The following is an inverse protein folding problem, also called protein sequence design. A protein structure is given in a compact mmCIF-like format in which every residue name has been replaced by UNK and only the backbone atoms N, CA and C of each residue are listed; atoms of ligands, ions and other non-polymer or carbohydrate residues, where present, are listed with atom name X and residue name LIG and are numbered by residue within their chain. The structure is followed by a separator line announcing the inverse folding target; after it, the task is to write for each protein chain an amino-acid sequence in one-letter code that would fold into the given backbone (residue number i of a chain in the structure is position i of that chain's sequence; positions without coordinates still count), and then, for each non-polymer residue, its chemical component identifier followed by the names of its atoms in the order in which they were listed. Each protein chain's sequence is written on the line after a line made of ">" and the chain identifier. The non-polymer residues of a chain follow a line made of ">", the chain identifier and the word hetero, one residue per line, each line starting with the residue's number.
data_IF_636999134754
#
_entry.id   IF_636999134754
#
_cell.length_a   1.000
_cell.length_b   1.000
_cell.length_c   1.000
_cell.angle_alpha   90.00
_cell.angle_beta   90.00
_cell.angle_gamma   90.00
#
_symmetry.space_group_name_H-M   'P 1'
#
loop_
_entity.id
_entity.type
_entity.pdbx_description
1 polymer ?
#
# COMPACT_ATOMS: atom_id res chain seq x y z
N UNK A 1 6.02 -24.37 33.08
CA UNK A 1 5.12 -22.96 32.69
C UNK A 1 4.75 -22.19 33.82
N UNK A 2 4.74 -22.91 35.49
CA UNK A 2 4.43 -21.84 36.67
C UNK A 2 5.75 -21.03 36.88
N UNK A 3 6.69 -21.37 36.51
CA UNK A 3 7.92 -20.48 36.95
C UNK A 3 7.93 -19.17 36.07
N UNK A 4 7.64 -18.73 34.66
CA UNK A 4 7.25 -17.86 33.74
C UNK A 4 6.71 -16.73 34.18
N UNK A 5 5.60 -17.02 34.79
CA UNK A 5 4.43 -16.66 35.37
C UNK A 5 4.62 -15.85 36.59
N UNK A 6 5.51 -16.33 37.28
CA UNK A 6 5.42 -15.80 38.41
C UNK A 6 6.55 -14.57 38.21
N UNK A 7 7.15 -14.08 37.33
CA UNK A 7 8.29 -12.98 36.53
C UNK A 7 7.80 -12.44 35.83
N UNK A 8 7.15 -10.54 36.05
CA UNK A 8 6.18 -10.12 35.14
C UNK A 8 7.09 -9.63 34.02
N UNK A 9 8.21 -9.22 34.88
CA UNK A 9 9.60 -8.00 34.04
C UNK A 9 10.22 -8.74 33.22
N UNK A 10 9.96 -10.54 33.03
CA UNK A 10 10.69 -11.33 32.10
C UNK A 10 9.59 -11.74 31.06
N UNK A 11 7.91 -11.72 31.46
CA UNK A 11 7.05 -11.61 30.33
C UNK A 11 7.19 -10.37 29.47
N UNK A 12 7.25 -9.18 30.24
CA UNK A 12 7.35 -7.62 29.45
C UNK A 12 8.55 -7.81 28.64
N UNK A 13 9.68 -8.71 29.43
CA UNK A 13 10.93 -8.28 28.39
C UNK A 13 10.66 -9.31 26.95
N UNK A 14 9.78 -10.36 26.96
CA UNK A 14 9.46 -10.95 26.19
C UNK A 14 8.81 -10.54 24.76
N UNK A 15 7.72 -10.12 25.36
CA UNK A 15 6.73 -9.38 24.81
C UNK A 15 7.16 -7.70 23.99
N UNK A 16 8.51 -7.26 24.60
CA UNK A 16 8.63 -6.00 23.85
C UNK A 16 9.67 -7.01 22.58
N UNK A 17 10.36 -7.69 22.94
CA UNK A 17 11.15 -8.71 21.67
C UNK A 17 10.41 -9.33 21.00
N UNK A 18 9.01 -9.43 21.36
CA UNK A 18 8.27 -10.34 20.32
C UNK A 18 7.84 -9.65 19.43
N UNK A 19 7.73 -8.19 20.02
CA UNK A 19 6.99 -6.97 19.33
C UNK A 19 7.86 -6.20 18.46
N UNK A 20 9.05 -6.06 18.81
CA UNK A 20 10.03 -5.34 17.89
C UNK A 20 10.50 -6.59 16.67
N UNK A 21 10.46 -7.70 17.29
CA UNK A 21 10.68 -8.45 15.52
C UNK A 21 9.65 -8.67 15.13
N UNK A 22 8.27 -8.82 15.15
CA UNK A 22 7.49 -9.11 14.34
C UNK A 22 7.08 -7.77 14.10
N UNK A 23 7.43 -6.25 14.15
CA UNK A 23 6.92 -5.35 13.43
C UNK A 23 8.47 -5.60 12.48
N UNK A 24 9.28 -5.58 12.94
CA UNK A 24 10.42 -5.89 12.11
C UNK A 24 10.33 -7.32 10.78
N UNK A 25 9.85 -8.06 10.69
CA UNK A 25 9.56 -8.72 10.01
C UNK A 25 8.52 -8.28 9.22
N UNK A 26 7.37 -7.68 9.74
CA UNK A 26 6.08 -7.13 8.88
C UNK A 26 6.27 -6.01 8.04
N UNK A 27 7.13 -4.86 9.08
CA UNK A 27 7.34 -3.80 8.05
C UNK A 27 8.54 -3.67 7.43
N UNK A 28 9.54 -4.74 7.13
CA UNK A 28 10.62 -4.56 6.60
C UNK A 28 10.79 -5.72 5.97
N UNK A 29 11.19 -6.63 6.94
CA UNK A 29 11.44 -8.64 6.37
C UNK A 29 10.44 -8.59 5.18
N UNK A 30 9.17 -8.97 5.20
CA UNK A 30 8.35 -9.07 4.38
C UNK A 30 8.75 -8.40 2.96
N UNK A 31 8.27 -7.26 2.75
CA UNK A 31 8.79 -6.14 2.26
C UNK A 31 10.31 -5.99 1.38
N UNK A 32 11.06 -6.51 1.84
CA UNK A 32 12.40 -6.69 1.32
C UNK A 32 12.38 -8.14 0.74
N UNK A 33 11.89 -9.25 1.52
CA UNK A 33 11.54 -10.80 0.51
C UNK A 33 10.94 -10.76 -0.36
N UNK A 34 9.82 -9.87 -0.41
CA UNK A 34 8.91 -10.32 -1.85
C UNK A 34 9.60 -9.60 -2.77
N UNK A 35 9.77 -8.27 -3.02
CA UNK A 35 11.08 -7.52 -3.86
C UNK A 35 12.08 -8.16 -4.00
N UNK A 36 13.12 -8.56 -3.25
CA UNK A 36 14.32 -9.56 -3.81
C UNK A 36 14.05 -10.71 -4.25
N UNK A 37 12.69 -11.10 -4.23
CA UNK A 37 12.72 -12.81 -4.64
C UNK A 37 12.10 -12.54 -6.03
N UNK A 38 11.81 -12.18 -6.76
CA UNK A 38 11.25 -11.39 -7.82
C UNK A 38 13.08 -10.88 -8.55
N UNK A 39 13.17 -11.76 -9.25
CA UNK A 39 14.38 -11.36 -9.95
C UNK A 39 14.40 -11.05 -11.26
N UNK A 40 15.02 -9.97 -11.92
CA UNK A 40 14.69 -9.77 -13.48
C UNK A 40 14.74 -11.39 -14.26
N UNK A 41 13.62 -11.27 -14.97
CA UNK A 41 13.74 -12.27 -15.89
C UNK A 41 14.64 -12.37 -16.91
N UNK A 42 15.56 -13.42 -17.18
CA UNK A 42 16.90 -13.41 -18.19
C UNK A 42 17.10 -13.08 -19.65
N UNK A 43 17.16 -12.71 -20.06
CA UNK A 43 18.01 -12.11 -21.13
C UNK A 43 18.38 -13.05 -21.84
N UNK A 44 18.17 -13.79 -23.13
CA UNK A 44 18.91 -14.48 -24.03
C UNK A 44 20.61 -13.46 -24.58
N UNK A 45 20.54 -12.51 -24.26
CA UNK A 45 21.69 -11.40 -24.77
C UNK A 45 22.24 -10.92 -23.33
N UNK A 46 23.23 -10.60 -23.77
CA UNK A 46 23.79 -9.85 -22.53
C UNK A 46 23.55 -8.03 -22.49
N UNK A 47 23.31 -8.14 -23.85
CA UNK A 47 22.50 -6.24 -24.25
C UNK A 47 20.86 -6.43 -23.91
N UNK A 48 20.69 -5.77 -22.49
CA UNK A 48 19.48 -5.91 -22.20
C UNK A 48 18.61 -4.52 -21.53
N UNK A 49 17.67 -4.00 -21.22
CA UNK A 49 17.46 -2.80 -20.89
C UNK A 49 15.92 -3.57 -19.95
N UNK A 50 16.13 -2.83 -18.73
CA UNK A 50 15.26 -3.19 -17.32
C UNK A 50 14.50 -2.40 -17.46
N UNK A 51 13.10 -2.59 -17.16
CA UNK A 51 11.57 -2.04 -16.87
C UNK A 51 11.35 -2.14 -15.99
N UNK A 52 10.49 -1.62 -15.13
CA UNK A 52 9.59 -1.76 -14.52
C UNK A 52 8.38 -0.93 -14.65
N UNK A 53 7.32 -1.96 -14.49
CA UNK A 53 5.95 -1.50 -15.03
C UNK A 53 5.12 -1.17 -13.59
N UNK A 54 4.24 -0.79 -13.39
CA UNK A 54 3.28 -0.08 -12.13
C UNK A 54 1.76 0.10 -12.60
N UNK A 55 0.91 -0.56 -12.25
CA UNK A 55 -0.06 -0.19 -12.52
C UNK A 55 -0.89 0.27 -11.75
N UNK A 56 -2.36 1.12 -11.80
CA UNK A 56 -3.13 1.90 -10.72
C UNK A 56 -3.04 1.83 -9.06
N UNK A 57 -2.01 3.02 -9.08
CA UNK A 57 -1.46 3.24 -7.64
C UNK A 57 -3.18 3.45 -7.03
N UNK A 58 -3.81 4.53 -7.65
CA UNK A 58 -5.27 4.59 -7.12
C UNK A 58 -5.37 5.71 -5.53
N UNK A 59 -4.28 6.64 -5.32
CA UNK A 59 -3.95 6.90 -3.95
C UNK A 59 -5.32 7.23 -3.56
N UNK A 60 -5.42 6.30 -2.51
CA UNK A 60 -7.35 6.54 -2.01
C UNK A 60 -7.34 8.25 -1.50
N UNK A 61 -8.38 8.94 -1.85
CA UNK A 61 -8.94 10.56 -0.76
C UNK A 61 -10.56 10.19 -0.73
N UNK A 62 -10.62 11.15 -1.05
CA UNK A 62 -12.14 11.56 -0.80
C UNK A 62 -13.59 10.64 -1.23
N UNK A 63 -12.90 10.47 -3.08
CA UNK A 63 -14.13 10.23 -3.79
C UNK A 63 -13.45 8.81 -3.82
N UNK A 64 -13.04 8.45 -2.93
CA UNK A 64 -12.49 6.46 -2.95
C UNK A 64 -13.68 6.15 -1.85
N UNK A 65 -14.56 5.19 -2.29
CA UNK A 65 -15.49 3.86 -1.66
C UNK A 65 -16.34 4.87 -0.65
N UNK A 66 -16.67 6.26 -0.59
CA UNK A 66 -17.44 7.01 0.20
C UNK A 66 -17.37 7.06 1.45
N UNK A 67 -15.61 7.16 1.72
CA UNK A 67 -15.17 6.97 2.87
C UNK A 67 -14.95 8.64 3.33
N UNK A 68 -15.42 9.31 4.47
CA UNK A 68 -15.00 10.37 5.24
C UNK A 68 -14.08 10.49 6.47
N UNK A 69 -14.17 11.56 6.86
CA UNK A 69 -13.32 11.78 8.41
C UNK A 69 -12.30 11.34 8.65
N UNK A 70 -11.64 10.78 10.17
CA UNK A 70 -10.87 9.96 10.58
C UNK A 70 -10.78 9.08 9.73
N UNK A 71 -11.82 8.20 9.69
CA UNK A 71 -11.08 6.79 8.96
C UNK A 71 -10.70 6.71 7.58
N UNK A 72 -11.13 8.26 6.64
CA UNK A 72 -10.09 7.92 5.42
C UNK A 72 -8.93 8.13 5.74
N UNK A 73 -8.57 9.53 6.62
CA UNK A 73 -6.92 9.54 7.11
C UNK A 73 -6.28 8.57 7.55
N UNK A 74 -6.95 7.72 7.81
CA UNK A 74 -6.53 6.47 8.65
C UNK A 74 -6.28 5.73 7.22
N UNK A 75 -6.89 5.15 6.48
CA UNK A 75 -7.36 4.56 5.31
C UNK A 75 -5.83 5.36 4.39
N UNK A 76 -5.93 6.26 3.94
CA UNK A 76 -5.03 7.45 3.26
C UNK A 76 -3.38 7.05 3.47
N UNK A 77 -3.16 7.23 4.81
CA UNK A 77 -1.93 7.30 5.82
C UNK A 77 -1.39 5.57 5.98
N UNK A 78 -2.47 4.43 5.88
CA UNK A 78 -1.86 3.28 5.88
C UNK A 78 -1.55 2.73 4.32
N UNK A 79 -2.60 3.21 3.16
CA UNK A 79 -1.64 2.87 1.65
C UNK A 79 -0.66 3.33 1.51
N UNK A 80 -0.61 4.85 1.64
CA UNK A 80 0.55 5.51 1.57
C UNK A 80 2.01 5.10 1.79
N UNK A 81 1.58 4.84 3.29
CA UNK A 81 2.69 3.94 3.41
C UNK A 81 3.35 2.61 2.70
N UNK A 82 2.46 2.13 2.47
CA UNK A 82 2.83 0.75 2.02
C UNK A 82 3.18 0.80 0.53
N UNK A 83 2.39 1.71 -0.02
CA UNK A 83 2.91 2.01 -1.71
C UNK A 83 4.38 2.88 -1.84
N UNK A 84 4.24 3.81 -0.52
CA UNK A 84 5.75 4.24 -0.50
C UNK A 84 6.92 3.77 -0.28
N UNK A 85 6.50 2.12 0.34
CA UNK A 85 7.68 1.79 0.94
C UNK A 85 7.86 0.56 -0.23
N UNK A 86 6.89 -0.05 -0.82
CA UNK A 86 7.23 -0.92 -1.69
C UNK A 86 8.15 -0.52 -3.26
N UNK A 87 7.70 0.90 -3.30
CA UNK A 87 8.18 1.96 -4.75
C UNK A 87 9.64 2.54 -4.12
N UNK A 88 10.00 2.34 -3.09
CA UNK A 88 11.35 2.49 -2.31
C UNK A 88 11.88 1.46 -2.68
N UNK A 89 11.52 0.10 -2.31
CA UNK A 89 12.74 -1.01 -2.09
C UNK A 89 12.30 -1.23 -3.58
N UNK A 90 11.54 -0.88 -4.25
CA UNK A 90 11.48 -1.30 -6.19
C UNK A 90 12.27 -1.07 -6.66
N UNK A 91 12.98 0.10 -6.19
CA UNK A 91 13.89 1.30 -7.41
C UNK A 91 15.16 0.60 -5.80
N UNK A 92 15.49 0.69 -4.90
CA UNK A 92 16.97 0.00 -4.19
C UNK A 92 17.07 -1.05 -4.48
N UNK A 93 16.29 -1.96 -4.72
CA UNK A 93 16.48 -3.22 -4.46
C UNK A 93 16.59 -3.74 -6.48
N UNK A 94 15.73 -3.45 -7.07
CA UNK A 94 15.49 -3.84 -8.76
C UNK A 94 16.05 -2.55 -9.64
N UNK A 95 16.84 -1.31 -9.30
CA UNK A 95 17.51 -0.96 -9.78
C UNK A 95 17.31 -0.69 -11.58
N UNK A 96 15.64 -0.40 -11.61
CA UNK A 96 14.73 -0.41 -12.77
C UNK A 96 15.94 0.87 -13.91
N UNK A 97 16.15 0.85 -15.32
CA UNK A 97 16.56 1.95 -16.25
C UNK A 97 15.40 2.95 -16.22
N UNK A 98 13.91 2.68 -16.34
CA UNK A 98 12.94 3.05 -16.52
C UNK A 98 11.38 2.82 -15.45
N UNK A 99 10.57 3.15 -14.79
CA UNK A 99 9.76 3.19 -14.59
C UNK A 99 8.43 3.33 -15.51
N UNK A 100 8.02 2.59 -15.81
CA UNK A 100 6.40 2.93 -16.67
C UNK A 100 5.03 3.02 -15.44
N UNK A 101 4.09 3.94 -15.44
CA UNK A 101 3.10 3.62 -15.01
C UNK A 101 1.78 3.82 -16.00
N UNK A 102 1.02 2.93 -15.55
CA UNK A 102 -0.58 2.53 -16.37
C UNK A 102 -1.53 3.49 -16.23
N UNK A 103 -1.26 4.40 -15.67
CA UNK A 103 -2.40 5.65 -15.16
C UNK A 103 -3.02 4.60 -13.65
N UNK A 104 -4.50 6.07 -13.58
CA UNK A 104 -4.96 6.05 -12.17
C UNK A 104 -3.81 6.22 -11.26
N UNK A 105 -3.38 7.42 -11.12
CA UNK A 105 -2.49 7.63 -10.37
C UNK A 105 -3.47 8.36 -9.26
N UNK A 106 -4.47 8.76 -9.20
CA UNK A 106 -5.31 9.15 -7.71
C UNK A 106 -6.78 8.24 -8.62
N UNK A 107 -7.13 8.38 -7.31
CA UNK A 107 -8.58 7.44 -7.57
C UNK A 107 -9.83 8.91 -7.71
N UNK A 108 -9.88 9.84 -7.40
CA UNK A 108 -10.50 11.31 -7.19
C UNK A 108 -9.82 12.27 -8.14
N UNK A 109 -8.42 11.64 -9.54
CA UNK A 109 -8.24 12.63 -10.08
C UNK A 109 -9.01 13.42 -10.84
N UNK A 110 -10.29 13.04 -11.53
CA UNK A 110 -10.87 13.89 -12.30
C UNK A 110 -11.65 14.60 -11.96
N UNK A 111 -12.31 13.97 -10.70
CA UNK A 111 -13.24 14.53 -9.45
C UNK A 111 -12.71 16.07 -8.70
N UNK A 112 -11.98 16.15 -8.56
CA UNK A 112 -10.81 17.24 -8.28
C UNK A 112 -11.02 18.45 -8.69
N UNK A 113 -11.23 19.73 -8.54
CA UNK A 113 -11.05 21.18 -8.69
C UNK A 113 -9.99 21.38 -8.51
N UNK A 114 -9.14 22.29 -9.54
CA UNK A 114 -7.55 22.54 -9.68
C UNK A 114 -6.66 22.82 -8.17
N UNK A 115 -7.30 23.18 -7.14
CA UNK A 115 -6.98 24.01 -5.69
C UNK A 115 -6.87 22.60 -5.43
N UNK A 116 -8.20 21.92 -4.68
CA UNK A 116 -7.63 20.67 -4.12
C UNK A 116 -6.94 19.11 -4.91
N UNK A 117 -7.06 19.76 -6.27
CA UNK A 117 -6.64 18.38 -6.97
C UNK A 117 -5.02 18.24 -6.80
N UNK A 118 -4.20 19.56 -7.02
CA UNK A 118 -2.54 20.20 -6.62
C UNK A 118 -2.44 18.96 -5.31
N UNK A 119 -2.58 19.98 -4.27
CA UNK A 119 -2.14 19.11 -3.00
C UNK A 119 -2.46 17.26 -3.12
N UNK A 120 -3.06 16.92 -3.64
CA UNK A 120 -3.44 15.40 -3.68
C UNK A 120 -2.06 15.39 -5.01
N UNK A 121 -2.14 15.42 -5.50
CA UNK A 121 -1.29 15.12 -6.72
C UNK A 121 0.14 15.82 -6.00
N UNK A 122 0.96 16.45 -5.11
CA UNK A 122 1.82 16.59 -4.24
C UNK A 122 1.81 15.54 -3.22
N UNK A 123 0.69 14.80 -3.09
CA UNK A 123 1.12 14.09 -1.87
C UNK A 123 1.28 12.70 -2.91
N UNK A 124 0.37 12.49 -4.12
CA UNK A 124 1.20 11.03 -4.87
C UNK A 124 2.37 11.48 -5.37
N UNK A 125 3.18 12.79 -5.87
CA UNK A 125 4.45 12.58 -5.83
C UNK A 125 5.17 12.48 -4.46
N UNK A 126 4.88 12.70 -3.46
CA UNK A 126 5.54 12.36 -2.41
C UNK A 126 5.57 10.54 -2.05
N UNK A 127 4.93 9.92 -2.57
CA UNK A 127 4.50 8.55 -2.23
C UNK A 127 5.69 7.77 -3.50
N UNK A 128 5.26 8.44 -5.05
CA UNK A 128 6.31 7.83 -6.09
C UNK A 128 7.53 8.84 -6.36
N UNK A 129 8.23 9.36 -5.23
CA UNK A 129 9.37 9.78 -5.88
C UNK A 129 10.66 8.90 -6.12
N UNK A 130 11.07 9.33 -7.31
CA UNK A 130 12.44 8.43 -7.79
C UNK A 130 13.50 9.21 -6.96
N UNK A 131 14.44 7.85 -6.59
CA UNK A 131 15.13 7.54 -6.00
C UNK A 131 16.85 8.43 -6.16
N UNK A 132 16.53 8.00 -7.59
CA UNK A 132 18.17 8.03 -8.51
C UNK A 132 17.34 9.20 -9.88
N UNK A 133 18.27 9.84 -10.37
CA UNK A 133 18.32 10.60 -12.03
C UNK A 133 17.91 9.14 -12.84
N UNK A 134 16.16 9.13 -12.92
CA UNK A 134 15.93 8.17 -13.48
C UNK A 134 14.88 8.64 -13.80
N UNK A 135 13.87 7.96 -15.28
CA UNK A 135 12.80 8.39 -16.07
C UNK A 135 11.93 7.75 -15.23
N UNK A 136 10.44 8.59 -15.12
CA UNK A 136 9.55 7.53 -15.20
C UNK A 136 8.54 8.35 -15.96
N UNK A 137 7.96 7.45 -16.88
CA UNK A 137 6.78 7.70 -17.80
C UNK A 137 5.40 6.97 -17.39
N UNK A 138 4.33 8.52 -16.93
CA UNK A 138 2.90 7.64 -16.57
C UNK A 138 1.76 8.82 -17.55
N UNK A 139 1.03 7.43 -17.20
CA UNK A 139 0.05 7.73 -18.90
C UNK A 139 -1.13 7.95 -17.60
N UNK A 140 -2.35 8.64 -18.47
CA UNK A 140 -3.57 8.94 -17.58
C UNK A 140 -4.54 7.33 -17.44
N UNK A 141 -4.87 7.17 -16.51
CA UNK A 141 -6.17 6.54 -16.45
C UNK A 141 -7.35 7.06 -16.85
N UNK A 142 -8.64 6.06 -16.47
CA UNK A 142 -9.92 6.41 -16.49
C UNK A 142 -10.24 7.86 -14.86
N UNK A 143 -9.56 7.31 -13.88
CA UNK A 143 -9.53 8.07 -12.58
C UNK A 143 -9.12 9.68 -12.97
N UNK A 144 -8.00 9.47 -13.96
CA UNK A 144 -7.56 10.86 -13.81
C UNK A 144 -8.08 11.77 -15.04
N UNK A 145 -8.75 11.55 -16.08
CA UNK A 145 -9.13 12.01 -16.96
C UNK A 145 -10.46 11.72 -17.88
N UNK A 146 -11.32 10.53 -17.15
CA UNK A 146 -12.38 10.22 -17.69
C UNK A 146 -11.84 9.34 -18.86
N UNK A 147 -13.00 8.56 -19.60
CA UNK A 147 -12.97 8.11 -20.91
C UNK A 147 -14.22 8.45 -21.84
N UNK A 148 -13.96 8.00 -22.68
CA UNK A 148 -14.45 8.32 -24.22
C UNK A 148 -15.46 9.63 -24.48
N UNK A 149 -16.75 9.51 -24.30
CA UNK A 149 -17.32 10.36 -24.78
C UNK A 149 -17.83 11.29 -22.97
N UNK A 150 -17.28 10.96 -21.99
CA UNK A 150 -17.19 10.92 -21.08
C UNK A 150 -16.28 11.54 -20.52
N UNK A 151 -14.92 12.04 -21.10
CA UNK A 151 -13.34 12.43 -21.02
C UNK A 151 -13.93 13.60 -19.94
N UNK A 152 -13.68 13.96 -19.34
CA UNK A 152 -13.43 15.37 -18.60
C UNK A 152 -12.23 16.53 -18.80
N UNK A 153 -12.59 17.75 -19.77
CA UNK A 153 -12.03 18.30 -20.90
C UNK A 153 -10.60 18.97 -19.43
N UNK A 154 -11.34 19.16 -18.42
CA UNK A 154 -10.41 20.33 -17.60
C UNK A 154 -9.67 19.33 -16.96
N UNK A 155 -10.01 18.45 -16.35
CA UNK A 155 -9.01 17.33 -15.74
C UNK A 155 -8.01 16.56 -17.38
N UNK A 156 -8.15 16.64 -18.40
CA UNK A 156 -6.94 16.17 -19.47
C UNK A 156 -6.34 17.46 -19.63
N UNK A 157 -6.97 18.57 -19.68
CA UNK A 157 -6.46 19.94 -20.02
C UNK A 157 -4.98 19.85 -18.95
N UNK A 158 -5.42 19.84 -17.60
CA UNK A 158 -4.45 19.48 -16.19
C UNK A 158 -3.65 18.88 -16.04
N UNK A 159 -3.82 17.48 -16.86
CA UNK A 159 -3.13 16.34 -17.18
C UNK A 159 -2.14 16.65 -17.76
N UNK A 160 -2.86 17.12 -19.01
CA UNK A 160 -0.85 17.46 -19.86
C UNK A 160 -0.51 18.65 -19.75
N UNK A 161 -1.02 19.26 -18.75
CA UNK A 161 -0.38 21.02 -18.02
C UNK A 161 1.00 20.22 -17.09
N UNK A 162 0.60 19.00 -16.21
CA UNK A 162 1.11 19.07 -15.15
C UNK A 162 1.58 17.59 -15.06
N UNK A 163 1.43 16.50 -15.61
CA UNK A 163 2.04 15.36 -15.36
C UNK A 163 2.66 14.81 -17.02
N UNK A 164 1.86 15.44 -17.54
CA UNK A 164 2.62 15.35 -19.34
C UNK A 164 1.76 14.42 -20.34
N UNK A 165 2.40 15.15 -21.58
CA UNK A 165 1.37 14.29 -22.69
C UNK A 165 0.59 12.82 -22.75
N UNK A 166 -0.33 12.53 -23.05
CA UNK A 166 -1.18 11.08 -22.57
C UNK A 166 -0.70 10.16 -23.68
N UNK A 167 -0.16 10.60 -24.33
CA UNK A 167 0.53 10.06 -26.04
C UNK A 167 2.05 10.27 -26.27
N UNK A 168 2.95 8.92 -26.33
CA UNK A 168 4.20 9.34 -26.06
C UNK A 168 4.59 7.96 -27.08
N UNK A 169 5.41 8.39 -27.96
CA UNK A 169 6.62 6.67 -28.30
C UNK A 169 8.31 7.10 -27.48
N UNK A 170 8.14 6.14 -27.30
CA UNK A 170 10.01 5.94 -26.49
C UNK A 170 10.71 5.02 -26.98
N UNK A 171 11.99 5.08 -27.63
CA UNK A 171 12.72 4.43 -27.93
C UNK A 171 13.48 4.00 -26.70
N UNK A 172 13.49 2.60 -26.30
CA UNK A 172 14.00 1.85 -25.31
C UNK A 172 14.25 0.44 -25.15
N UNK A 173 15.70 0.31 -25.01
CA UNK A 173 16.30 -0.97 -25.50
C UNK A 173 15.81 -1.86 -26.91
N UNK A 174 16.08 -1.03 -27.90
CA UNK A 174 15.71 -1.37 -29.51
C UNK A 174 14.22 -1.53 -29.68
N UNK A 175 13.41 -1.06 -28.56
CA UNK A 175 12.04 -0.95 -29.15
C UNK A 175 11.02 -0.03 -29.53
N UNK A 176 9.86 0.35 -29.98
CA UNK A 176 9.24 1.49 -29.56
C UNK A 176 7.89 1.17 -28.67
N UNK A 177 8.30 1.89 -27.82
CA UNK A 177 7.56 1.18 -26.74
C UNK A 177 6.36 2.80 -27.05
N UNK A 178 4.90 2.38 -27.10
CA UNK A 178 4.48 3.58 -27.14
C UNK A 178 3.26 3.45 -26.18
N UNK A 179 3.25 4.55 -25.69
CA UNK A 179 1.99 4.96 -24.57
C UNK A 179 0.83 5.46 -25.22
N UNK A 180 0.03 4.71 -25.11
CA UNK A 180 -1.34 5.55 -25.74
C UNK A 180 -2.42 5.68 -25.27
N UNK A 181 -3.39 6.47 -25.24
CA UNK A 181 -4.15 7.47 -24.56
C UNK A 181 -5.24 6.78 -25.66
N UNK A 182 -6.22 5.36 -25.00
CA UNK A 182 -7.02 4.96 -25.47
C UNK A 182 -8.33 5.25 -24.73
N UNK A 183 -7.93 6.00 -23.63
CA UNK A 183 -9.69 6.80 -23.02
C UNK A 183 -10.00 7.57 -23.96
N UNK A 184 -9.03 8.44 -24.17
CA UNK A 184 -9.41 9.53 -25.60
C UNK A 184 -10.05 9.14 -26.60
N UNK A 185 -9.39 8.12 -26.96
CA UNK A 185 -9.43 7.59 -28.47
C UNK A 185 -11.33 6.61 -28.69
N UNK A 186 -11.61 6.31 -27.47
CA UNK A 186 -12.58 5.35 -27.35
C UNK A 186 -13.96 6.66 -27.81
N UNK A 187 -13.95 7.92 -27.65
CA UNK A 187 -14.22 9.11 -27.73
C UNK A 187 -14.79 9.03 -29.29
N UNK A 188 -16.28 9.42 -30.00
CA UNK A 188 -16.84 9.63 -31.08
C UNK A 188 -16.70 11.61 -31.53
N UNK A 189 -15.92 12.19 -30.74
CA UNK A 189 -15.94 13.19 -30.96
C UNK A 189 -13.97 13.52 -31.32
N UNK A 190 -14.48 13.58 -33.38
CA UNK A 190 -12.65 14.01 -33.48
C UNK A 190 -11.96 15.18 -32.86
N UNK A 191 -12.58 15.93 -31.33
CA UNK A 191 -11.76 16.79 -31.14
C UNK A 191 -10.77 16.21 -30.27
N UNK A 192 -11.34 15.46 -29.42
CA UNK A 192 -10.77 14.43 -28.38
C UNK A 192 -9.85 13.18 -28.72
N UNK A 193 -10.24 12.53 -29.75
CA UNK A 193 -9.82 11.26 -30.49
C UNK A 193 -8.87 11.80 -31.14
N UNK A 194 -8.78 12.82 -32.09
CA UNK A 194 -7.71 13.27 -33.56
C UNK A 194 -6.61 13.16 -32.74
N UNK A 195 -5.96 13.36 -31.54
CA UNK A 195 -4.26 12.95 -31.21
C UNK A 195 -4.05 11.71 -31.11
N UNK A 196 -4.75 11.24 -30.47
CA UNK A 196 -4.49 9.43 -30.62
C UNK A 196 -4.69 9.12 -31.82
N UNK A 197 -5.51 9.10 -32.46
CA UNK A 197 -5.79 8.57 -33.90
C UNK A 197 -4.61 9.15 -34.86
N UNK A 198 -4.43 10.21 -34.99
CA UNK A 198 -2.86 10.28 -35.60
C UNK A 198 -1.58 9.66 -35.72
N UNK A 199 -1.47 9.95 -34.12
CA UNK A 199 -0.21 8.62 -33.51
C UNK A 199 -0.13 7.54 -33.83
N UNK A 200 -1.71 6.18 -34.26
CA UNK A 200 -1.92 5.59 -34.27
C UNK A 200 -1.51 4.97 -36.38
N UNK A 201 -1.92 6.46 -36.31
CA UNK A 201 -1.97 6.17 -37.98
C UNK A 201 -0.68 6.72 -38.96
N UNK A 202 0.37 7.67 -38.15
CA UNK A 202 1.36 7.83 -37.99
C UNK A 202 2.16 6.46 -37.70
N UNK A 203 2.38 5.92 -36.77
CA UNK A 203 2.92 4.52 -36.52
C UNK A 203 2.84 3.48 -37.49
N UNK A 204 1.69 3.14 -38.03
CA UNK A 204 1.12 2.47 -39.31
C UNK A 204 1.95 2.87 -40.64
N UNK A 205 2.04 4.43 -40.86
CA UNK A 205 2.46 4.40 -42.02
C UNK A 205 4.39 4.38 -41.91
N UNK A 206 4.84 3.74 -40.38
CA UNK A 206 6.38 4.07 -40.16
C UNK A 206 6.68 2.86 -40.69
N UNK A 207 6.13 1.39 -40.69
CA UNK A 207 6.78 0.10 -41.49
C UNK A 207 7.45 -0.45 -41.20
N UNK A 208 8.54 0.16 -39.94
CA UNK A 208 9.93 -0.38 -39.90
C UNK A 208 9.96 -1.63 -38.89
N UNK A 209 10.44 -2.57 -40.02
CA UNK A 209 10.38 -3.83 -39.43
C UNK A 209 11.59 -4.67 -38.22
N UNK A 210 12.53 -3.13 -38.16
CA UNK A 210 13.62 -3.18 -36.86
C UNK A 210 13.31 -2.87 -35.47
N UNK A 211 12.27 -1.87 -35.21
CA UNK A 211 11.49 -1.83 -34.31
C UNK A 211 10.91 -1.82 -33.99
N UNK A 212 10.29 -3.74 -32.84
CA UNK A 212 9.46 -4.05 -32.75
C UNK A 212 8.38 -3.17 -31.43
N UNK A 213 7.54 -3.43 -31.37
CA UNK A 213 6.79 -2.03 -30.57
C UNK A 213 6.10 -3.24 -29.50
N UNK A 214 5.83 -2.31 -28.95
CA UNK A 214 5.28 -2.67 -27.23
C UNK A 214 3.80 -1.68 -26.93
N UNK A 215 2.92 -2.10 -27.11
CA UNK A 215 1.64 -1.23 -26.94
C UNK A 215 1.21 -1.03 -25.49
N UNK A 216 1.05 0.02 -24.86
CA UNK A 216 0.74 0.24 -23.55
C UNK A 216 -0.65 1.10 -23.65
N UNK A 217 -1.59 0.54 -22.93
CA UNK A 217 -2.25 1.35 -22.53
C UNK A 217 -3.20 1.61 -21.29
N UNK A 218 -4.07 1.89 -20.46
CA UNK A 218 -4.89 2.15 -19.45
C UNK A 218 -5.44 0.78 -19.24
N UNK A 219 -6.87 0.73 -20.19
CA UNK A 219 -7.90 -0.32 -20.09
C UNK A 219 -7.60 -1.20 -20.62
N UNK A 220 -7.90 -2.57 -20.52
CA UNK A 220 -7.05 -3.92 -21.37
C UNK A 220 -8.39 -3.60 -22.67
N UNK A 221 -7.37 -5.03 -23.69
CA UNK A 221 -8.31 -5.09 -25.17
C UNK A 221 -9.12 -5.81 -24.93
N UNK A 222 -10.27 -5.57 -25.81
CA UNK A 222 -11.56 -6.45 -25.66
C UNK A 222 -10.84 -7.64 -25.91
N UNK A 223 -11.96 -8.94 -25.05
CA UNK A 223 -11.61 -10.02 -25.51
C UNK A 223 -13.09 -11.01 -24.93
N UNK A 224 -13.89 -11.80 -26.01
CA UNK A 224 -14.72 -12.45 -25.42
C UNK A 224 -15.22 -13.21 -23.99
N UNK A 225 -16.27 -13.27 -23.59
CA UNK A 225 -16.46 -13.40 -22.22
C UNK A 225 -16.05 -14.86 -22.29
N UNK A 226 -15.59 -15.22 -20.23
CA UNK A 226 -15.06 -16.20 -20.01
C UNK A 226 -13.55 -16.67 -20.69
N UNK A 227 -13.00 -15.79 -21.24
CA UNK A 227 -11.76 -15.80 -21.51
C UNK A 227 -11.06 -15.76 -20.17
N UNK A 228 -9.93 -16.83 -20.06
CA UNK A 228 -9.60 -17.05 -18.84
C UNK A 228 -8.43 -16.34 -19.25
N UNK A 229 -7.82 -15.76 -17.52
CA UNK A 229 -6.53 -14.55 -17.27
C UNK A 229 -5.32 -15.77 -17.29
N UNK A 230 -5.44 -16.52 -16.56
CA UNK A 230 -4.24 -17.35 -16.68
C UNK A 230 -3.97 -17.96 -15.10
N UNK A 231 -3.17 -18.40 -14.02
CA UNK A 231 -3.10 -18.89 -12.73
C UNK A 231 -2.57 -17.85 -12.11
N UNK A 232 -2.20 -16.45 -12.14
CA UNK A 232 -1.66 -15.63 -11.60
C UNK A 232 -2.99 -14.69 -11.26
N UNK A 233 -4.09 -15.08 -11.52
CA UNK A 233 -5.56 -14.10 -11.27
C UNK A 233 -5.98 -14.55 -10.25
N UNK A 234 -6.04 -13.50 -9.12
CA UNK A 234 -6.91 -13.75 -7.62
C UNK A 234 -8.48 -13.65 -7.60
N UNK A 235 -8.56 -13.30 -8.38
CA UNK A 235 -10.30 -12.63 -8.31
C UNK A 235 -11.16 -13.96 -9.17
N UNK A 236 -11.90 -13.63 -9.83
CA UNK A 236 -12.57 -14.39 -10.86
C UNK A 236 -11.71 -14.83 -11.98
N UNK A 237 -11.79 -16.22 -12.38
CA UNK A 237 -10.67 -16.69 -13.31
C UNK A 237 -10.51 -15.67 -15.01
N UNK A 238 -11.29 -14.79 -15.35
CA UNK A 238 -11.84 -14.27 -16.24
C UNK A 238 -12.00 -12.40 -15.91
N UNK A 239 -11.73 -11.58 -17.01
CA UNK A 239 -12.22 -9.92 -16.93
C UNK A 239 -13.45 -10.11 -17.33
N UNK A 240 -14.41 -9.14 -16.40
CA UNK A 240 -15.73 -8.99 -16.65
C UNK A 240 -15.44 -8.28 -17.67
N UNK A 241 -16.47 -7.44 -18.10
CA UNK A 241 -16.98 -6.97 -19.70
C UNK A 241 -18.44 -5.95 -19.17
N UNK A 242 -18.28 -5.51 -18.14
CA UNK A 242 -19.23 -4.09 -17.73
C UNK A 242 -18.65 -3.00 -17.97
N UNK A 243 -19.70 -1.68 -18.03
CA UNK A 243 -19.31 -0.70 -18.71
C UNK A 243 -20.44 0.42 -17.78
N UNK A 244 -20.11 1.66 -17.83
CA UNK A 244 -20.82 2.62 -16.77
C UNK A 244 -20.71 3.86 -17.09
N UNK A 245 -20.86 5.13 -16.24
CA UNK A 245 -20.12 6.11 -16.21
C UNK A 245 -18.78 5.98 -16.25
N UNK A 246 -17.94 6.88 -16.63
CA UNK A 246 -16.52 6.55 -16.11
C UNK A 246 -15.65 5.49 -15.65
N UNK A 247 -16.22 4.28 -16.31
CA UNK A 247 -15.31 3.38 -16.50
C UNK A 247 -16.16 2.33 -17.60
N UNK A 248 -14.78 1.03 -17.75
CA UNK A 248 -14.95 -0.10 -18.81
C UNK A 248 -13.89 -0.76 -18.43
N UNK A 249 -14.39 -2.59 -18.24
CA UNK A 249 -13.53 -3.19 -17.79
C UNK A 249 -12.70 -3.74 -18.93
N UNK A 250 -12.77 -3.02 -20.31
CA UNK A 250 -12.69 -3.63 -21.07
C UNK A 250 -13.00 -2.02 -22.47
N UNK A 251 -11.76 -1.85 -23.39
CA UNK A 251 -12.19 -1.60 -24.74
C UNK A 251 -13.43 -1.98 -25.47
N UNK A 252 -13.25 -1.29 -26.64
CA UNK A 252 -14.27 -1.69 -27.70
C UNK A 252 -13.50 -2.66 -28.42
N UNK A 253 -14.48 -3.67 -29.17
CA UNK A 253 -14.02 -4.72 -30.11
C UNK A 253 -13.23 -4.01 -31.79
N UNK A 254 -13.68 -3.10 -31.87
CA UNK A 254 -13.83 -2.16 -32.89
C UNK A 254 -11.95 -1.52 -32.57
N UNK A 255 -12.18 -0.86 -31.67
CA UNK A 255 -10.49 0.17 -31.20
C UNK A 255 -9.51 -0.83 -30.74
N UNK A 256 -9.81 -2.50 -30.47
CA UNK A 256 -9.02 -2.77 -30.41
C UNK A 256 -8.38 -4.13 -31.74
N UNK A 257 -9.42 -4.16 -32.90
CA UNK A 257 -9.22 -4.58 -33.79
C UNK A 257 -8.21 -3.53 -34.84
N UNK A 258 -8.66 -2.37 -34.66
CA UNK A 258 -8.25 -1.09 -34.74
C UNK A 258 -6.57 -1.12 -34.70
N UNK A 259 -6.05 -1.01 -33.27
CA UNK A 259 -4.98 -1.04 -32.83
C UNK A 259 -3.91 -2.08 -33.26
N UNK A 260 -4.37 -3.34 -33.07
CA UNK A 260 -4.01 -4.65 -33.72
C UNK A 260 -3.36 -4.55 -34.82
N UNK A 261 -4.33 -4.18 -35.84
CA UNK A 261 -4.00 -3.86 -36.83
C UNK A 261 -3.24 -3.03 -37.43
N UNK A 262 -2.81 -1.43 -37.13
CA UNK A 262 -2.43 -0.54 -37.25
C UNK A 262 -0.78 -0.22 -36.80
N UNK A 263 -1.02 -1.04 -35.42
CA UNK A 263 -0.04 -0.56 -34.73
C UNK A 263 0.96 -2.08 -34.72
N UNK A 264 0.55 -3.19 -34.79
CA UNK A 264 0.94 -4.20 -35.16
C UNK A 264 1.73 -4.80 -34.12
N UNK A 265 1.76 -4.61 -32.57
CA UNK A 265 2.34 -4.33 -31.61
C UNK A 265 2.87 -6.41 -31.31
N UNK A 266 3.79 -6.28 -30.69
CA UNK A 266 4.73 -7.82 -30.33
C UNK A 266 4.19 -8.12 -28.74
N UNK A 267 3.54 -7.62 -28.20
CA UNK A 267 2.77 -7.25 -27.41
C UNK A 267 2.23 -5.68 -26.58
N UNK A 268 1.06 -5.94 -25.49
CA UNK A 268 0.60 -5.64 -24.87
C UNK A 268 0.27 -5.31 -23.38
N UNK A 269 0.95 -4.63 -23.00
CA UNK A 269 0.71 -3.60 -21.34
C UNK A 269 -0.44 -3.06 -21.27
N UNK A 270 -1.14 -3.53 -19.98
CA UNK A 270 -2.32 -3.13 -19.63
C UNK A 270 -2.60 -2.69 -18.09
N UNK A 271 -3.86 -2.10 -17.60
CA UNK A 271 -3.63 -1.87 -16.32
C UNK A 271 -5.67 -2.36 -16.05
N UNK A 272 -6.15 -1.21 -14.65
CA UNK A 272 -7.23 -0.40 -14.69
C UNK A 272 -8.09 -1.72 -13.90
N UNK A 273 -7.96 -2.86 -14.26
CA UNK A 273 -8.61 -4.11 -13.73
C UNK A 273 -8.03 -4.47 -12.34
N UNK A 274 -6.65 -3.90 -11.99
CA UNK A 274 -6.20 -4.07 -10.56
C UNK A 274 -5.77 -5.74 -10.31
N UNK A 275 -6.11 -6.40 -10.93
CA UNK A 275 -5.76 -7.74 -11.46
C UNK A 275 -4.91 -8.31 -12.38
N UNK A 276 -3.89 -9.42 -12.25
CA UNK A 276 -3.26 -10.04 -13.28
C UNK A 276 -4.07 -10.48 -14.40
N UNK A 277 -3.42 -10.20 -15.69
CA UNK A 277 -4.57 -11.23 -16.67
C UNK A 277 -3.44 -11.33 -17.87
N UNK A 278 -3.59 -12.49 -18.50
CA UNK A 278 -2.70 -12.92 -19.89
C UNK A 278 -3.66 -13.29 -20.59
N UNK A 279 -3.70 -13.23 -21.69
CA UNK A 279 -4.34 -13.19 -22.64
C UNK A 279 -3.71 -12.71 -24.47
N UNK A 280 -3.96 -14.03 -25.12
CA UNK A 280 -3.03 -13.95 -26.72
C UNK A 280 -4.39 -13.23 -27.52
N UNK A 281 -4.12 -12.40 -28.09
CA UNK A 281 -4.75 -12.03 -29.43
C UNK A 281 -4.36 -12.03 -30.60
N UNK A 282 -5.30 -12.78 -31.87
CA UNK A 282 -4.42 -12.85 -33.06
C UNK A 282 -5.04 -11.08 -33.60
N UNK A 283 -3.70 -11.29 -34.21
CA UNK A 283 -3.40 -9.94 -35.01
C UNK A 283 -4.28 -9.86 -36.48
N UNK A 284 -5.52 -9.09 -36.24
CA UNK A 284 -6.47 -9.55 -37.57
C UNK A 284 -5.76 -9.50 -39.17
N UNK A 285 -6.19 -10.38 -40.01
CA UNK A 285 -5.96 -10.27 -41.25
C UNK A 285 -3.78 -10.88 -41.36
N UNK A 286 -3.31 -11.62 -40.30
CA UNK A 286 -2.32 -12.69 -39.72
C UNK A 286 -2.57 -13.71 -39.42
N UNK A 287 -1.26 -14.83 -38.98
CA UNK A 287 -1.24 -15.81 -38.49
C UNK A 287 -0.62 -14.74 -37.44
N UNK A 288 0.00 -13.40 -37.04
CA UNK A 288 0.52 -13.36 -35.96
C UNK A 288 -0.74 -13.04 -34.27
N UNK A 289 0.53 -13.17 -33.41
CA UNK A 289 -0.72 -13.32 -32.20
C UNK A 289 0.58 -12.03 -31.21
N UNK A 290 -0.77 -11.12 -30.77
CA UNK A 290 0.09 -9.93 -29.85
C UNK A 290 -0.52 -10.57 -28.24
N UNK A 291 0.63 -10.91 -27.35
CA UNK A 291 -0.07 -11.20 -25.94
C UNK A 291 0.10 -9.77 -25.05
N UNK A 292 -1.47 -9.89 -24.48
CA UNK A 292 -1.62 -8.84 -23.61
C UNK A 292 -1.23 -9.48 -22.16
N UNK A 293 -0.62 -8.79 -21.18
CA UNK A 293 -0.28 -8.68 -20.10
C UNK A 293 -0.94 -7.33 -18.99
N UNK A 294 -2.13 -7.69 -18.64
CA UNK A 294 -2.83 -6.62 -17.85
C UNK A 294 -2.13 -6.87 -16.22
N UNK A 295 -1.58 -5.76 -16.01
CA UNK A 295 -0.50 -5.54 -14.26
C UNK A 295 -1.86 -5.05 -13.49
N UNK A 296 -1.69 -5.85 -12.10
CA UNK A 296 -2.62 -5.59 -11.03
C UNK A 296 -1.91 -4.47 -10.28
N UNK A 297 -2.78 -4.05 -9.82
CA UNK A 297 -2.79 -2.54 -8.95
C UNK A 297 -1.16 -3.16 -8.14
N UNK A 298 -0.86 -1.14 -7.92
CA UNK A 298 0.24 -1.56 -7.70
C UNK A 298 -0.17 -0.59 -5.92
N UNK A 299 -1.85 -0.84 -5.48
CA UNK A 299 -2.16 -0.68 -3.79
C UNK A 299 -2.83 -1.77 -3.62
N UNK A 300 -3.00 -2.04 -2.14
CA UNK A 300 -3.46 -2.95 -1.33
C UNK A 300 -5.47 -2.56 -1.49
N UNK A 301 -5.88 -1.95 -2.05
CA UNK A 301 -7.22 -0.79 -1.12
C UNK A 301 -8.04 -0.63 -3.00
N UNK A 302 -7.44 -1.54 -3.96
CA UNK A 302 -8.25 -2.23 -5.05
C UNK A 302 -9.31 -2.81 -5.43
N UNK A 303 -9.59 -3.89 -4.30
CA UNK A 303 -10.49 -4.71 -4.19
C UNK A 303 -9.07 -5.83 -4.81
N UNK A 304 -8.52 -6.32 -4.81
CA UNK A 304 -7.73 -7.11 -4.80
C UNK A 304 -6.70 -7.67 -3.87
N UNK A 305 -6.73 -8.82 -2.81
CA UNK A 305 -5.87 -8.58 -1.89
C UNK A 305 -4.24 -8.41 -2.03
N UNK A 306 -3.52 -9.35 -3.11
CA UNK A 306 -2.30 -8.72 -3.19
C UNK A 306 -2.13 -8.11 -4.10
N UNK A 307 -1.19 -7.17 -4.28
CA UNK A 307 -0.56 -6.14 -5.00
C UNK A 307 0.08 -6.53 -5.83
N UNK A 308 0.30 -6.27 -7.35
CA UNK A 308 1.41 -6.68 -8.09
C UNK A 308 2.19 -4.97 -9.08
N UNK A 309 3.03 -5.90 -9.11
CA UNK A 309 4.06 -4.91 -10.72
C UNK A 309 4.44 -5.84 -11.75
N UNK A 310 5.06 -5.58 -12.68
CA UNK A 310 5.72 -6.23 -13.81
C UNK A 310 6.99 -5.96 -14.00
N UNK A 311 8.27 -6.97 -13.98
CA UNK A 311 9.54 -6.80 -14.34
C UNK A 311 9.65 -7.30 -15.92
N UNK A 312 10.14 -5.97 -16.63
CA UNK A 312 10.22 -6.44 -18.30
C UNK A 312 11.77 -6.19 -18.47
N UNK A 313 12.25 -7.29 -19.15
CA UNK A 313 13.78 -7.30 -19.46
C UNK A 313 13.83 -6.96 -21.25
N UNK A 314 13.96 -5.69 -21.70
CA UNK A 314 14.29 -6.13 -23.53
C UNK A 314 15.27 -6.18 -23.88
N UNK A 315 15.54 -6.86 -24.95
CA UNK A 315 16.50 -7.23 -25.94
C UNK A 315 16.56 -6.64 -27.11
N UNK A 316 17.33 -6.90 -27.99
CA UNK A 316 17.17 -6.70 -29.36
C UNK A 316 16.04 -7.16 -29.91
N UNK A 317 15.86 -8.58 -29.92
CA UNK A 317 15.26 -9.83 -30.91
C UNK A 317 13.85 -9.68 -29.70
N UNK A 318 13.51 -9.17 -28.82
CA UNK A 318 12.16 -9.05 -27.81
C UNK A 318 12.11 -8.74 -26.64
N UNK A 319 11.54 -9.59 -25.93
CA UNK A 319 10.98 -9.24 -24.50
C UNK A 319 10.93 -10.63 -23.62
N UNK A 320 11.14 -10.30 -22.27
CA UNK A 320 10.96 -11.12 -21.34
C UNK A 320 9.82 -10.18 -20.50
N UNK A 321 8.85 -10.78 -19.52
CA UNK A 321 7.98 -10.42 -18.47
C UNK A 321 8.09 -11.53 -17.57
N UNK A 322 8.50 -10.70 -16.00
CA UNK A 322 7.78 -11.11 -14.52
C UNK A 322 6.79 -10.71 -14.26
N UNK A 323 5.79 -11.27 -13.50
CA UNK A 323 4.61 -10.50 -12.71
C UNK A 323 5.01 -10.57 -10.92
N UNK A 324 5.14 -9.70 -10.64
CA UNK A 324 5.88 -10.17 -9.18
C UNK A 324 4.62 -9.46 -8.32
N UNK A 325 4.56 -10.25 -6.72
CA UNK A 325 3.63 -9.61 -5.93
C UNK A 325 4.17 -9.30 -4.47
N UNK A 326 3.27 -7.93 -4.39
CA UNK A 326 3.78 -7.32 -3.15
C UNK A 326 3.50 -7.94 -2.09
N UNK A 327 3.68 -7.71 -0.55
CA UNK A 327 3.20 -8.31 0.67
C UNK A 327 1.63 -8.19 0.59
N UNK A 328 0.86 -9.39 1.26
CA UNK A 328 -0.24 -9.26 1.54
C UNK A 328 -1.33 -8.21 2.83
N UNK A 329 -0.75 -7.04 2.70
CA UNK A 329 -0.84 -6.02 3.47
C UNK A 329 -2.27 -6.73 4.80
N UNK A 330 -2.96 -7.03 4.48
CA UNK A 330 -4.31 -7.26 5.09
C UNK A 330 -4.02 -8.57 6.27
N UNK A 331 -2.92 -9.24 5.83
CA UNK A 331 -2.69 -10.23 6.12
C UNK A 331 -1.54 -9.95 7.55
N UNK A 332 -0.83 -9.16 7.47
CA UNK A 332 0.39 -8.62 8.40
C UNK A 332 -0.51 -8.03 9.62
N UNK A 333 -1.64 -7.09 9.40
CA UNK A 333 -2.38 -6.31 10.07
C UNK A 333 -3.25 -7.37 10.78
N UNK A 334 -3.94 -8.30 10.25
CA UNK A 334 -4.42 -8.98 11.08
C UNK A 334 -3.35 -10.24 12.19
N UNK A 335 -2.45 -10.52 11.52
CA UNK A 335 -1.25 -10.79 12.30
C UNK A 335 -1.00 -9.94 13.60
N UNK A 336 -0.97 -8.68 13.32
CA UNK A 336 -0.54 -7.67 14.35
C UNK A 336 -2.04 -7.29 15.53
N UNK A 337 -2.97 -7.40 15.04
CA UNK A 337 -4.03 -7.68 15.89
C UNK A 337 -4.46 -8.85 16.78
N UNK A 338 -3.99 -10.10 16.27
CA UNK A 338 -3.67 -11.16 17.07
C UNK A 338 -3.20 -11.47 17.91
N UNK A 339 -1.93 -11.20 17.20
CA UNK A 339 -0.72 -10.90 18.15
C UNK A 339 -0.96 -9.58 19.79
N UNK A 340 -1.55 -8.83 19.69
CA UNK A 340 -2.19 -8.36 20.18
C UNK A 340 -2.78 -8.20 21.31
N UNK A 341 -3.83 -8.83 20.71
CA UNK A 341 -4.85 -9.64 21.51
C UNK A 341 -4.53 -11.21 22.31
N UNK A 342 -3.26 -11.59 21.76
CA UNK A 342 -3.05 -12.86 22.54
C UNK A 342 -1.82 -11.86 24.03
N UNK A 343 -1.00 -11.09 23.45
CA UNK A 343 -0.41 -10.39 24.11
C UNK A 343 -0.79 -9.65 25.60
N UNK A 344 -2.33 -9.76 25.13
CA UNK A 344 -3.11 -8.26 26.02
C UNK A 344 -3.41 -9.65 26.97
N UNK A 345 -4.31 -11.17 26.48
CA UNK A 345 -4.53 -12.09 27.21
C UNK A 345 -3.42 -12.82 28.34
N UNK A 346 -2.24 -13.08 27.63
CA UNK A 346 -1.35 -13.23 28.51
C UNK A 346 -0.95 -12.37 30.03
N UNK A 347 -0.96 -11.47 29.26
CA UNK A 347 -0.57 -10.34 30.49
C UNK A 347 -1.47 -10.38 31.67
N UNK A 348 -3.35 -10.41 31.21
CA UNK A 348 -4.01 -10.31 32.13
C UNK A 348 -3.98 -11.87 33.08
N UNK A 349 -4.01 -12.63 32.14
CA UNK A 349 -3.65 -14.25 32.62
C UNK A 349 -2.44 -14.21 34.00
N UNK A 350 -1.09 -13.50 33.61
CA UNK A 350 -0.10 -13.65 34.60
C UNK A 350 -0.89 -12.63 36.10
N UNK A 351 -1.14 -11.39 35.71
CA UNK A 351 -2.10 -10.50 36.62
C UNK A 351 -2.47 -11.25 37.93
N UNK A 352 -3.80 -12.58 36.89
CA UNK A 352 -4.72 -12.98 37.88
C UNK A 352 -4.10 -13.78 38.26
N UNK A 353 -2.97 -14.26 37.96
CA UNK A 353 -2.25 -15.74 38.34
C UNK A 353 -1.26 -15.44 39.86
N UNK A 354 -0.85 -13.84 39.49
CA UNK A 354 0.11 -13.82 40.68
C UNK A 354 -0.97 -13.00 41.78
N UNK A 355 -2.20 -12.83 41.24
CA UNK A 355 -2.96 -12.37 42.58
C UNK A 355 -3.64 -13.32 43.43
N UNK A 356 -3.78 -14.01 42.50
CA UNK A 356 -4.23 -15.62 42.76
C UNK A 356 -3.50 -16.39 44.36
N UNK A 357 -2.13 -16.16 43.83
CA UNK A 357 -0.69 -16.61 44.67
C UNK A 357 -0.36 -15.86 45.50
N UNK A 358 -1.14 -14.56 46.07
CA UNK A 358 -0.63 -13.82 47.20
C UNK A 358 0.25 -13.13 47.09
N UNK A 359 1.04 -12.88 45.80
CA UNK A 359 2.00 -11.85 45.39
C UNK A 359 1.92 -10.87 45.19
N UNK A 360 2.89 -9.92 45.82
CA UNK A 360 2.71 -8.32 45.48
C UNK A 360 2.30 -8.14 44.17
N UNK A 361 1.34 -7.59 43.88
CA UNK A 361 0.95 -6.98 42.77
C UNK A 361 1.91 -6.29 41.95
N UNK A 362 1.73 -6.11 40.89
CA UNK A 362 2.81 -4.79 40.27
C UNK A 362 1.95 -3.50 40.08
N UNK A 363 2.79 -2.18 40.29
CA UNK A 363 2.09 -1.09 39.88
C UNK A 363 0.50 -1.31 38.85
N UNK A 364 0.80 -1.72 37.55
CA UNK A 364 0.74 -1.70 36.45
C UNK A 364 -1.10 -2.72 35.94
N UNK A 365 -0.60 -3.76 37.03
CA UNK A 365 -1.65 -4.77 37.42
C UNK A 365 -2.92 -4.17 38.07
N UNK A 366 -2.87 -3.58 38.95
CA UNK A 366 -3.73 -2.91 39.93
C UNK A 366 -4.62 -1.73 39.38
N UNK A 367 -3.50 -0.59 38.29
CA UNK A 367 -3.91 0.26 37.52
C UNK A 367 -4.92 -0.20 36.44
N UNK A 368 -4.54 -1.53 35.88
CA UNK A 368 -5.16 -2.36 34.35
C UNK A 368 -6.51 -2.31 35.44
N UNK A 369 -7.08 -3.86 36.49
CA UNK A 369 -8.01 -3.91 37.17
C UNK A 369 -9.14 -3.26 36.96
N UNK A 370 -8.93 -1.76 37.52
CA UNK A 370 -9.76 -0.99 37.59
C UNK A 370 -10.28 0.13 36.59
N UNK A 371 -9.64 -0.30 35.45
CA UNK A 371 -10.51 -0.04 34.51
C UNK A 371 -11.38 -1.06 33.42
N UNK A 372 -11.44 -2.10 33.93
CA UNK A 372 -11.65 -3.27 33.58
C UNK A 372 -13.00 -3.75 34.54
N UNK A 373 -13.67 -2.25 35.49
CA UNK A 373 -14.79 -2.34 36.64
C UNK A 373 -15.76 -3.43 35.85
N UNK A 374 -16.22 -3.36 34.16
CA UNK A 374 -17.35 -3.51 33.99
C UNK A 374 -17.10 -5.35 34.20
N UNK A 375 -16.28 -5.60 34.48
CA UNK A 375 -15.94 -7.66 34.23
C UNK A 375 -16.53 -8.41 35.71
N UNK A 376 -15.69 -7.26 36.48
CA UNK A 376 -16.14 -7.74 37.90
C UNK A 376 -17.25 -8.17 38.57
N UNK A 377 -17.99 -7.82 38.42
CA UNK A 377 -19.75 -8.95 38.73
C UNK A 377 -19.55 -10.18 37.65
N UNK A 378 -19.45 -10.40 36.89
CA UNK A 378 -19.38 -11.39 35.56
C UNK A 378 -18.23 -12.75 36.70
N UNK A 379 -17.55 -12.65 37.07
CA UNK A 379 -16.27 -13.72 37.37
C UNK A 379 -16.46 -13.90 38.98
N UNK A 380 -16.79 -12.86 39.63
CA UNK A 380 -17.11 -13.46 40.90
C UNK A 380 -18.05 -14.21 41.73
N UNK A 381 -19.42 -14.05 40.70
CA UNK A 381 -20.96 -15.04 40.80
C UNK A 381 -20.20 -16.70 41.03
N UNK A 382 -19.08 -16.68 40.29
CA UNK A 382 -18.85 -18.60 40.05
C UNK A 382 -18.06 -18.95 40.80
N UNK A 383 -17.45 -18.43 41.76
CA UNK A 383 -16.37 -19.18 42.66
C UNK A 383 -16.20 -18.22 44.28
N UNK A 384 -17.57 -18.79 44.72
CA UNK A 384 -17.48 -18.21 46.02
C UNK A 384 -17.95 -19.70 46.24
N UNK A 385 -17.34 -20.38 47.26
CA UNK A 385 -17.49 -21.74 47.32
C UNK A 385 -18.69 -21.60 48.77
N UNK A 386 -19.64 -22.02 49.25
CA UNK A 386 -20.27 -21.51 50.34
C UNK A 386 -19.65 -22.00 51.87
N UNK A 387 -19.56 -21.16 52.61
CA UNK A 387 -19.41 -21.53 54.03
C UNK A 387 -20.48 -20.83 54.43
N UNK A 388 -20.77 -21.40 55.90
CA UNK A 388 -21.71 -21.76 57.07
C UNK A 388 -21.97 -20.31 57.63
N UNK A 389 -23.31 -19.30 57.82
CA UNK A 389 -23.38 -19.67 59.45
C UNK A 389 -23.09 -18.18 59.89
N UNK A 390 -24.24 -17.36 59.27
CA UNK A 390 -25.19 -17.02 60.83
C UNK A 390 -26.21 -16.25 60.98
N UNK A 391 -26.99 -16.24 61.30
CA UNK A 391 -28.50 -15.10 61.57
C UNK A 391 -27.96 -13.86 62.76
N UNK A 392 -28.31 -12.66 62.07
CA UNK A 392 -28.59 -11.27 62.92
C UNK A 392 -29.47 -10.92 62.18
N UNK A 393 -30.43 -10.03 62.98
CA UNK A 393 -31.16 -9.14 62.28
C UNK A 393 -31.09 -7.57 62.24
N UNK A 394 -32.28 -7.13 61.92
CA UNK A 394 -32.20 -5.93 61.35
C UNK A 394 -31.99 -3.95 61.82
N UNK A 395 -32.14 -3.26 61.05
CA UNK A 395 -31.93 -1.21 61.49
C UNK A 395 -30.38 -0.73 61.33
N UNK A 396 -30.58 0.26 60.68
CA UNK A 396 -31.84 1.43 60.38
C UNK A 396 -31.11 2.03 59.34
N UNK A 397 -31.82 3.01 59.02
CA UNK A 397 -31.74 4.06 57.85
C UNK A 397 -30.95 5.51 57.96
N UNK A 398 -30.29 5.95 57.39
CA UNK A 398 -29.69 7.68 57.68
C UNK A 398 -28.97 7.50 56.44
N UNK A 399 -29.86 8.92 55.80
CA UNK A 399 -29.85 9.42 54.18
C UNK A 399 -28.52 10.78 54.96
N UNK A 400 -27.55 11.05 53.92
CA UNK A 400 -26.59 12.11 54.51
C UNK A 400 -25.79 12.55 52.75
N UNK A 401 -26.59 13.67 52.07
CA UNK A 401 -26.21 14.73 51.48
C UNK A 401 -24.77 14.60 51.11
N UNK A 402 -23.87 15.08 50.84
CA UNK A 402 -22.47 15.54 50.70
C UNK A 402 -21.56 15.87 49.62
N UNK A 403 -21.80 17.39 48.70
CA UNK A 403 -21.44 17.58 47.45
C UNK A 403 -20.02 17.44 47.93
N UNK A 404 -19.25 17.56 46.69
CA UNK A 404 -17.28 17.67 46.70
C UNK A 404 -17.39 18.18 45.29
N UNK A 405 -16.54 19.65 45.48
CA UNK A 405 -16.26 20.68 44.92
C UNK A 405 -14.87 19.86 44.10
N UNK A 406 -14.69 19.84 42.92
CA UNK A 406 -13.85 20.36 41.93
C UNK A 406 -13.00 21.66 42.26
N UNK A 407 -11.45 21.16 42.77
CA UNK A 407 -10.38 22.36 43.03
C UNK A 407 -9.56 22.16 41.83
N UNK A 408 -9.71 22.84 40.90
CA UNK A 408 -8.39 23.25 40.22
C UNK A 408 -7.37 23.86 40.77
N UNK A 409 -6.06 23.97 40.01
CA UNK A 409 -4.86 24.45 40.97
C UNK A 409 -3.55 24.98 40.04
N UNK A 410 -2.72 25.63 39.88
CA UNK A 410 -2.08 26.36 38.75
C UNK A 410 -0.64 25.73 38.76
N UNK A 411 -0.13 26.26 37.43
CA UNK A 411 1.26 26.38 36.85
C UNK A 411 2.19 26.66 38.17
N UNK A 412 3.47 26.83 37.95
CA UNK A 412 4.39 27.56 38.13
C UNK A 412 5.92 26.93 37.52
N UNK A 413 6.50 27.91 36.72
CA UNK A 413 8.37 27.51 36.15
C UNK A 413 9.10 26.89 37.71
N UNK A 414 10.11 26.93 37.38
CA UNK A 414 11.36 26.96 35.84
C UNK A 414 12.82 27.20 37.17
N UNK A 415 14.08 26.13 36.87
CA UNK A 415 15.11 26.88 37.17
C UNK A 415 16.07 25.89 36.55
N UNK A 416 17.09 26.54 36.20
CA UNK A 416 18.50 26.01 35.21
C UNK A 416 19.55 25.99 35.72
N UNK A 417 20.08 24.65 35.95
CA UNK A 417 21.22 24.29 35.60
C UNK A 417 22.19 23.94 35.40
N UNK A 418 23.27 23.95 34.92
CA UNK A 418 24.39 23.52 33.70
C UNK A 418 25.15 22.32 33.88
N UNK A 419 24.46 21.39 34.88
CA UNK A 419 25.39 19.99 34.83
C UNK A 419 24.60 19.01 33.60
N UNK A 420 23.97 18.85 32.86
CA UNK A 420 22.89 18.31 31.86
C UNK A 420 23.90 18.24 30.90
N UNK A 421 24.54 19.17 30.44
CA UNK A 421 25.09 19.03 29.32
C UNK A 421 26.11 17.90 28.95
N UNK A 422 27.12 17.31 29.92
CA UNK A 422 28.07 16.25 30.13
C UNK A 422 27.44 14.54 29.55
N UNK A 423 26.26 14.19 29.94
CA UNK A 423 25.78 13.57 29.52
C UNK A 423 24.87 12.82 28.51
N UNK A 424 24.46 13.92 27.95
CA UNK A 424 24.12 14.00 26.26
C UNK A 424 25.30 14.12 25.24
N UNK A 425 26.24 14.36 25.45
CA UNK A 425 27.43 14.29 24.52
C UNK A 425 27.94 12.61 24.53
N UNK A 426 27.80 11.83 25.68
CA UNK A 426 28.73 10.67 25.21
C UNK A 426 27.35 9.44 24.83
N UNK A 427 26.05 9.80 25.17
CA UNK A 427 25.28 9.18 24.52
C UNK A 427 24.91 9.37 22.80
N UNK A 428 25.25 10.52 22.08
CA UNK A 428 25.17 11.01 21.42
C UNK A 428 26.79 10.12 19.94
N UNK A 429 27.71 10.10 20.60
CA UNK A 429 28.67 8.78 20.29
C UNK A 429 28.43 7.55 19.67
N UNK A 430 27.56 7.37 20.78
CA UNK A 430 27.05 5.80 21.05
C UNK A 430 25.74 5.59 19.87
N UNK A 431 25.20 6.47 19.95
CA UNK A 431 24.11 7.10 18.79
C UNK A 431 24.76 6.58 17.22
N UNK A 432 25.72 7.75 17.28
CA UNK A 432 26.43 7.82 15.89
C UNK A 432 27.24 6.49 15.55
N UNK A 433 27.48 5.85 16.48
CA UNK A 433 28.34 4.25 16.12
C UNK A 433 27.26 3.23 15.61
N UNK A 434 26.19 3.08 16.57
CA UNK A 434 24.94 2.39 16.25
C UNK A 434 24.37 2.53 14.65
N UNK A 435 24.02 3.84 14.51
CA UNK A 435 23.58 4.41 13.32
C UNK A 435 24.43 4.29 12.01
N UNK A 436 25.83 4.03 12.16
CA UNK A 436 26.91 3.89 11.35
C UNK A 436 27.42 2.63 10.89
N UNK A 437 26.97 1.47 11.82
CA UNK A 437 27.02 -0.09 11.97
C UNK A 437 25.48 -0.55 10.91
N UNK A 438 24.21 0.38 11.46
CA UNK A 438 23.41 0.17 11.20
C UNK A 438 22.94 -0.10 9.43
N UNK A 439 23.79 1.63 9.31
CA UNK A 439 23.74 2.33 7.77
C UNK A 439 24.53 1.66 7.43
N UNK A 440 25.30 0.78 7.64
CA UNK A 440 26.84 0.24 7.21
C UNK A 440 26.45 -1.43 6.47
N UNK A 441 25.09 -2.12 7.08
CA UNK A 441 24.55 -3.31 6.85
C UNK A 441 23.57 -3.08 6.31
N UNK A 442 22.94 -2.39 5.64
CA UNK A 442 21.39 -2.22 4.64
C UNK A 442 21.21 -0.37 4.85
N UNK A 443 21.84 0.16 3.75
CA UNK A 443 21.70 1.53 3.44
C UNK A 443 20.41 2.04 2.96
N UNK A 444 19.54 0.87 3.24
CA UNK A 444 18.31 0.99 2.39
C UNK A 444 16.89 0.90 3.36
N UNK A 445 17.34 0.68 4.49
CA UNK A 445 16.64 0.88 5.74
C UNK A 445 16.41 1.27 7.11
N UNK A 446 17.73 2.60 6.50
CA UNK A 446 17.41 4.09 7.89
C UNK A 446 15.83 4.40 7.43
N UNK A 447 15.20 4.33 7.13
CA UNK A 447 14.22 4.77 6.69
C UNK A 447 12.74 4.73 7.14
N UNK A 448 12.67 3.15 7.33
CA UNK A 448 11.91 1.99 7.77
C UNK A 448 12.18 2.15 9.39
N UNK A 449 13.21 2.52 9.91
CA UNK A 449 12.52 3.22 11.77
C UNK A 449 11.38 4.03 11.42
N UNK A 450 11.87 5.36 10.92
CA UNK A 450 10.77 6.23 11.02
C UNK A 450 8.78 5.57 10.53
N UNK A 451 8.91 5.07 9.31
CA UNK A 451 7.92 4.22 9.18
C UNK A 451 6.99 2.88 10.40
N UNK A 452 8.97 2.22 10.78
CA UNK A 452 7.75 1.53 11.84
C UNK A 452 7.84 2.20 13.09
N UNK A 453 8.21 3.80 13.56
CA UNK A 453 7.87 4.14 14.51
C UNK A 453 6.30 4.93 14.51
N UNK A 454 6.23 5.04 13.40
CA UNK A 454 4.75 5.26 12.79
C UNK A 454 3.49 4.74 12.92
N UNK A 455 4.05 3.33 12.17
CA UNK A 455 3.36 2.10 12.44
C UNK A 455 2.78 1.80 14.10
N UNK A 456 4.36 1.62 14.30
CA UNK A 456 3.66 1.44 15.72
C UNK A 456 3.49 2.31 17.15
N UNK A 457 3.38 3.70 15.99
CA UNK A 457 2.96 4.60 17.41
C UNK A 457 1.84 4.32 17.99
N UNK A 458 0.22 4.08 17.11
CA UNK A 458 -0.82 3.86 17.55
C UNK A 458 -0.84 2.26 18.87
N UNK A 459 0.04 1.52 18.55
CA UNK A 459 0.94 0.02 19.24
C UNK A 459 1.31 0.87 20.84
N UNK A 460 2.42 1.71 20.02
CA UNK A 460 3.18 1.74 21.03
C UNK A 460 3.55 3.25 22.02
N UNK A 461 1.76 4.48 21.30
CA UNK A 461 1.77 5.63 22.79
C UNK A 461 1.05 4.71 23.65
N UNK A 462 -0.16 3.48 22.70
CA UNK A 462 -1.10 2.28 23.51
C UNK A 462 0.11 1.54 24.69
N UNK A 463 1.10 1.16 23.98
CA UNK A 463 2.26 0.72 25.22
C UNK A 463 2.88 1.41 26.14
N UNK A 464 3.23 2.78 25.59
CA UNK A 464 3.59 3.87 26.74
C UNK A 464 3.35 4.42 27.61
N UNK A 465 1.72 4.45 27.38
CA UNK A 465 0.80 4.40 28.41
C UNK A 465 0.60 3.26 28.75
N UNK A 466 0.57 2.67 28.80
CA UNK A 466 0.53 0.99 29.24
C UNK A 466 1.84 0.55 30.29
N UNK A 467 3.21 1.04 29.93
CA UNK A 467 4.01 0.44 30.62
C UNK A 467 5.11 1.45 30.93
N UNK A 468 4.58 2.43 30.97
CA UNK A 468 5.45 3.94 31.34
C UNK A 468 4.53 4.56 32.52
N UNK A 469 3.82 3.55 33.37
CA UNK A 469 3.15 4.67 34.79
C UNK A 469 2.92 2.79 35.57
#
# INVERSE_FOLDING_TARGET
>A
MPSFLRRPRAIVRFLRWYWAVLLFVGEIGLYYWHINSCNWPTSPTADSTHVAIIADPQIVDHYSYGQTGLLLRLVEFYTDIYMRKSYRLLQDIQQPSVIINLGDLMDGGREWADDDWLPEYQRYRSIFTARYPMRVYEMAGNHDIGIGNTVVQGALERFHKTVGPTNQVIELGGHQIVLLDTLTLESDSPEVSSASNKLVEWLAKQNDEHKPRLLFTHVPMWRPNNTLCGPLRQSLPWLRNRRGYQFRDQLFQNTTTYLLERIKPLAVFSGDDHDTCIVEHQVPGTTDKATEYTIGAFGWASGVPIASYALLTLYPEGFMIQNCFLPYQLGIYKTYVLSFVLSFVLLAHACSYRRYQGLKAWRGCDRWLSVGGLWRHWLISRYKKPEDGSIGGPEEEGEGEGAIRLTLLPIFQGNNSAETVAAVHNNGYRRQKLWRLLSGLFPSVVWAIRDIALVATPFYISFILFFYI
#
